data_IF_203494772621
#
_entry.id   IF_203494772621
#
_cell.length_a   1.000
_cell.length_b   1.000
_cell.length_c   1.000
_cell.angle_alpha   90.00
_cell.angle_beta   90.00
_cell.angle_gamma   90.00
#
_symmetry.space_group_name_H-M   'P 1'
#
loop_
_entity.id
_entity.type
_entity.pdbx_description
1 polymer ?
#
# COMPACT_ATOMS: atom_id res chain seq x y z
N UNK A 1 -2.11 39.46 -5.86
CA UNK A 1 -1.02 38.43 -6.88
C UNK A 1 -0.51 37.53 -5.63
N UNK A 2 0.55 38.12 -4.33
CA UNK A 2 0.97 37.33 -3.45
C UNK A 2 0.49 36.19 -2.98
N UNK A 3 -0.97 36.03 -2.79
CA UNK A 3 -2.15 35.68 -1.68
C UNK A 3 -2.38 33.68 -2.76
N UNK A 4 -2.49 34.64 -4.25
CA UNK A 4 -2.63 33.03 -5.00
C UNK A 4 -1.44 32.24 -5.38
N UNK A 5 -0.21 32.79 -4.80
CA UNK A 5 0.77 32.25 -5.21
C UNK A 5 1.17 31.42 -4.28
N UNK A 6 0.72 31.98 -2.70
CA UNK A 6 1.30 31.50 -1.53
C UNK A 6 0.24 30.45 -1.56
N UNK A 7 -0.91 30.09 -2.35
CA UNK A 7 -2.12 28.86 -2.09
C UNK A 7 -1.93 28.12 -3.10
N UNK A 8 -1.20 28.51 -4.87
CA UNK A 8 -0.81 27.15 -5.24
C UNK A 8 0.85 26.80 -4.65
N UNK A 9 1.42 27.17 -3.89
CA UNK A 9 2.62 26.70 -3.39
C UNK A 9 1.96 25.83 -1.90
N UNK A 10 0.76 25.51 -1.67
CA UNK A 10 0.72 25.08 -0.26
C UNK A 10 -0.37 23.55 -1.45
N UNK A 11 -1.07 23.72 -2.24
CA UNK A 11 -1.94 22.89 -2.72
C UNK A 11 -1.16 21.33 -3.39
N UNK A 12 -1.91 20.80 -3.58
CA UNK A 12 -1.63 19.56 -4.79
C UNK A 12 -1.63 19.77 -5.86
N UNK A 13 -0.36 19.62 -6.58
CA UNK A 13 -0.32 20.10 -8.01
C UNK A 13 -1.66 19.24 -9.15
N UNK A 14 -2.63 20.17 -9.73
CA UNK A 14 -3.62 19.25 -10.58
C UNK A 14 -3.02 17.91 -11.89
N UNK A 15 -2.20 18.24 -12.02
CA UNK A 15 -1.20 17.00 -13.04
C UNK A 15 -1.17 15.91 -12.22
N UNK A 16 -0.99 16.12 -10.79
CA UNK A 16 -0.61 14.46 -9.79
C UNK A 16 -2.14 14.01 -9.68
N UNK A 17 -3.01 14.76 -9.61
CA UNK A 17 -4.82 14.28 -9.27
C UNK A 17 -4.97 13.81 -10.26
N UNK A 18 -5.11 14.08 -11.37
CA UNK A 18 -4.85 13.84 -12.51
C UNK A 18 -4.37 12.31 -13.52
N UNK A 19 -3.37 12.71 -13.33
CA UNK A 19 -2.40 11.38 -13.39
C UNK A 19 -2.82 10.11 -12.41
N UNK A 20 -2.60 10.65 -10.81
CA UNK A 20 -3.22 9.10 -10.64
C UNK A 20 -4.47 9.10 -10.48
N UNK A 21 -5.53 9.75 -10.79
CA UNK A 21 -6.89 9.38 -11.09
C UNK A 21 -7.05 8.35 -12.68
N UNK A 22 -6.13 8.83 -13.55
CA UNK A 22 -5.77 8.15 -15.12
C UNK A 22 -5.37 6.72 -14.63
N UNK A 23 -4.35 6.85 -13.80
CA UNK A 23 -3.25 5.03 -13.25
C UNK A 23 -4.50 4.44 -12.44
N UNK A 24 -5.43 4.94 -12.01
CA UNK A 24 -6.63 4.12 -11.74
C UNK A 24 -7.63 3.72 -12.54
N UNK A 25 -7.95 4.82 -13.33
CA UNK A 25 -9.37 4.30 -14.17
C UNK A 25 -8.60 3.46 -15.08
N UNK A 26 -7.62 3.10 -15.59
CA UNK A 26 -6.42 2.60 -15.99
C UNK A 26 -6.22 0.94 -15.54
N UNK A 27 -5.81 1.11 -14.38
CA UNK A 27 -5.54 -0.07 -13.83
C UNK A 27 -6.43 -1.38 -13.67
N UNK A 28 -8.01 -0.33 -13.14
CA UNK A 28 -8.92 -1.13 -11.97
C UNK A 28 -9.66 -1.94 -13.34
N UNK A 29 -10.22 -1.69 -14.95
CA UNK A 29 -10.61 -2.67 -15.64
C UNK A 29 -9.69 -3.93 -16.01
N UNK A 30 -8.65 -3.55 -16.14
CA UNK A 30 -7.30 -4.46 -16.46
C UNK A 30 -7.15 -5.76 -15.52
N UNK A 31 -7.07 -5.13 -13.79
CA UNK A 31 -7.27 -6.31 -12.52
C UNK A 31 -8.28 -7.08 -12.74
N UNK A 32 -9.33 -6.17 -12.61
CA UNK A 32 -10.83 -6.41 -12.52
C UNK A 32 -11.03 -7.87 -13.60
N UNK A 33 -10.53 -7.66 -15.17
CA UNK A 33 -10.70 -8.61 -15.99
C UNK A 33 -9.64 -9.80 -15.46
N UNK A 34 -8.44 -9.98 -15.09
CA UNK A 34 -7.50 -10.90 -14.98
C UNK A 34 -7.75 -11.22 -13.95
N UNK A 35 -8.30 -10.42 -12.68
CA UNK A 35 -7.92 -11.26 -11.57
C UNK A 35 -8.80 -11.58 -10.50
N UNK A 36 -9.98 -10.52 -11.07
CA UNK A 36 -11.50 -10.28 -10.31
C UNK A 36 -11.74 -9.05 -9.49
N UNK A 37 -13.25 -9.06 -9.08
CA UNK A 37 -12.99 -7.86 -8.39
C UNK A 37 -12.33 -7.77 -6.73
N UNK A 38 -12.10 -9.17 -6.67
CA UNK A 38 -11.60 -9.73 -4.94
C UNK A 38 -10.17 -9.46 -4.99
N UNK A 39 -9.45 -9.00 -6.18
CA UNK A 39 -8.11 -8.70 -5.66
C UNK A 39 -7.85 -7.09 -5.61
N UNK A 40 -8.57 -6.75 -5.67
CA UNK A 40 -9.00 -5.24 -4.61
C UNK A 40 -8.39 -4.84 -3.40
N UNK A 41 -8.79 -6.21 -2.41
CA UNK A 41 -8.73 -6.33 -1.58
C UNK A 41 -6.96 -6.44 -0.95
N UNK A 42 -5.96 -6.57 -1.56
CA UNK A 42 -4.90 -6.31 -1.43
C UNK A 42 -4.84 -4.33 -0.69
N UNK A 43 -4.17 -5.13 0.25
CA UNK A 43 -4.17 -2.97 1.35
C UNK A 43 -3.07 -2.42 0.13
N UNK A 44 -2.11 -2.65 -1.19
CA UNK A 44 -1.38 -1.60 -2.11
C UNK A 44 -3.16 -1.17 -2.40
N UNK A 45 -4.01 -2.41 -3.36
CA UNK A 45 -4.50 -1.57 -4.27
C UNK A 45 -5.62 -0.88 -3.25
N UNK A 46 -6.15 -0.84 -2.16
CA UNK A 46 -6.91 -0.76 -1.16
C UNK A 46 -5.86 1.25 -0.76
N UNK A 47 -5.05 1.21 -0.58
CA UNK A 47 -3.87 2.62 -0.30
C UNK A 47 -3.74 3.24 -1.96
N UNK A 48 -4.04 2.73 -2.92
CA UNK A 48 -3.70 3.18 -4.03
C UNK A 48 -5.43 3.84 -4.75
N UNK A 49 -6.13 3.33 -4.28
CA UNK A 49 -7.41 4.13 -4.56
C UNK A 49 -7.93 5.22 -3.19
N UNK A 50 -7.51 4.82 -1.35
CA UNK A 50 -8.16 5.93 -0.94
C UNK A 50 -7.06 7.33 -1.25
N UNK A 51 -5.49 6.86 -2.53
CA UNK A 51 -5.05 7.78 -2.17
C UNK A 51 -5.60 8.70 -3.53
N UNK A 52 -6.39 8.44 -4.30
CA UNK A 52 -6.82 9.07 -5.15
C UNK A 52 -7.48 10.36 -4.70
N UNK A 53 -8.63 9.70 -3.57
CA UNK A 53 -9.37 10.44 -2.82
C UNK A 53 -8.97 11.63 -1.70
N UNK A 54 -7.25 10.87 -1.41
CA UNK A 54 -6.31 11.60 -0.70
C UNK A 54 -6.51 13.57 -1.03
N UNK A 55 -5.87 13.07 -2.25
CA UNK A 55 -4.82 13.86 -3.14
C UNK A 55 -5.78 14.67 -4.26
N UNK A 56 -7.31 14.42 -4.35
CA UNK A 56 -8.23 15.30 -4.69
C UNK A 56 -9.01 16.22 -3.37
N UNK A 57 -8.98 15.71 -2.49
CA UNK A 57 -9.46 16.10 -1.15
C UNK A 57 -8.10 17.14 -0.10
N UNK A 58 -7.41 16.86 -0.76
CA UNK A 58 -6.02 17.51 -0.06
C UNK A 58 -5.89 17.09 1.72
N UNK A 59 -6.47 16.08 2.05
CA UNK A 59 -6.73 15.92 3.36
C UNK A 59 -5.31 14.83 3.36
N UNK A 60 -4.61 15.75 4.53
CA UNK A 60 -3.78 15.10 5.39
C UNK A 60 -3.85 13.95 6.17
N UNK A 61 -4.93 13.86 6.81
CA UNK A 61 -5.66 12.53 7.23
C UNK A 61 -5.58 11.19 6.10
N UNK A 62 -6.34 11.61 4.93
CA UNK A 62 -6.34 9.98 4.62
C UNK A 62 -4.80 9.54 4.07
N UNK A 63 -3.85 10.92 3.66
CA UNK A 63 -2.72 10.45 3.51
C UNK A 63 -2.15 9.93 4.56
N UNK A 64 -2.03 10.37 5.51
CA UNK A 64 -1.52 9.95 6.78
C UNK A 64 -1.66 8.13 7.03
N UNK A 65 -2.90 8.06 6.65
CA UNK A 65 -3.70 6.52 7.05
C UNK A 65 -3.59 5.75 6.02
N UNK A 66 -3.46 5.83 4.87
CA UNK A 66 -2.78 5.17 3.81
C UNK A 66 -1.43 4.95 3.78
N UNK A 67 -0.64 5.78 4.09
CA UNK A 67 1.20 5.75 4.43
C UNK A 67 1.07 4.78 5.71
N UNK A 68 0.73 4.87 6.91
CA UNK A 68 0.62 4.23 8.09
C UNK A 68 0.11 2.56 7.46
N UNK A 69 -1.01 2.67 6.38
CA UNK A 69 -1.38 1.06 6.25
C UNK A 69 0.01 0.75 5.58
N UNK A 70 0.18 1.09 4.93
CA UNK A 70 1.13 0.25 3.33
C UNK A 70 2.81 0.91 3.48
N UNK A 71 3.39 1.86 4.22
CA UNK A 71 4.51 2.34 3.85
C UNK A 71 5.73 1.51 3.88
N UNK A 72 5.85 1.08 5.17
CA UNK A 72 6.55 -0.89 5.39
C UNK A 72 6.30 -1.78 4.29
N UNK A 73 5.71 -2.33 3.89
CA UNK A 73 5.57 -3.36 3.05
C UNK A 73 5.33 -2.65 1.39
N UNK A 74 5.63 -1.78 0.94
CA UNK A 74 5.75 -0.86 -0.30
C UNK A 74 7.30 0.01 -0.43
N UNK A 75 7.90 -0.15 0.74
CA UNK A 75 9.34 -0.25 1.07
C UNK A 75 10.03 -1.30 0.82
N UNK A 76 9.56 -2.32 0.97
CA UNK A 76 9.91 -3.79 0.80
C UNK A 76 9.69 -4.23 -0.11
N UNK A 77 8.46 -3.78 -1.03
CA UNK A 77 8.53 -4.21 -2.35
C UNK A 77 9.31 -3.50 -3.43
N UNK A 78 9.37 -2.12 -2.98
CA UNK A 78 10.74 -1.69 -3.98
C UNK A 78 12.37 -2.06 -3.72
N UNK A 79 12.27 -2.29 -2.57
CA UNK A 79 13.80 -2.69 -2.50
C UNK A 79 13.50 -4.22 -2.71
N UNK A 80 12.73 -5.17 -2.57
CA UNK A 80 12.70 -6.38 -3.39
C UNK A 80 13.08 -5.96 -5.51
N UNK A 81 12.23 -5.38 -6.09
CA UNK A 81 12.03 -5.34 -7.36
C UNK A 81 13.47 -4.56 -7.53
N UNK A 82 13.83 -3.53 -7.37
CA UNK A 82 14.96 -2.83 -7.54
C UNK A 82 16.36 -3.93 -7.31
N UNK A 83 16.21 -4.08 -6.02
CA UNK A 83 17.63 -5.43 -5.49
C UNK A 83 17.60 -6.43 -6.82
N UNK A 84 16.23 -7.00 -6.90
CA UNK A 84 16.48 -8.34 -8.06
C UNK A 84 16.99 -7.76 -9.49
N UNK A 85 16.17 -6.27 -9.95
CA UNK A 85 16.93 -5.86 -10.67
C UNK A 85 18.76 -5.44 -11.13
N UNK A 86 19.15 -5.16 -9.93
CA UNK A 86 20.45 -4.55 -9.78
C UNK A 86 21.45 -5.98 -9.01
N UNK A 87 20.54 -7.22 -9.53
CA UNK A 87 21.37 -8.56 -9.05
C UNK A 87 21.98 -8.47 -7.76
N UNK A 88 20.81 -8.07 -6.60
CA UNK A 88 21.81 -8.18 -5.04
C UNK A 88 21.40 -9.38 -4.61
N UNK A 89 21.58 -9.31 -3.45
CA UNK A 89 21.37 -10.90 -2.64
C UNK A 89 19.69 -10.41 -2.33
N UNK A 90 18.84 -11.69 -2.27
CA UNK A 90 17.38 -11.28 -2.36
C UNK A 90 16.90 -11.31 -0.72
N UNK A 91 16.44 -9.77 -0.61
CA UNK A 91 16.37 -9.52 0.46
C UNK A 91 14.55 -10.04 0.95
N UNK A 92 13.89 -10.13 -0.16
CA UNK A 92 12.32 -10.69 0.68
C UNK A 92 12.00 -11.03 -0.60
N UNK A 93 10.66 -11.84 -1.02
CA UNK A 93 10.62 -12.62 -2.20
C UNK A 93 8.72 -11.88 -2.71
N UNK A 94 8.31 -10.40 -2.07
CA UNK A 94 7.44 -10.18 -1.95
C UNK A 94 7.08 -9.45 -3.88
N UNK A 95 8.23 -9.27 -4.84
CA UNK A 95 8.24 -8.56 -5.84
C UNK A 95 8.30 -9.65 -6.70
N UNK A 96 8.86 -10.84 -6.07
CA UNK A 96 8.84 -12.19 -7.30
C UNK A 96 8.31 -12.27 -8.34
N UNK A 97 6.97 -12.09 -8.32
CA UNK A 97 5.77 -12.48 -9.24
C UNK A 97 6.45 -11.22 -10.67
N UNK A 98 6.92 -10.28 -10.39
CA UNK A 98 7.47 -9.23 -11.54
C UNK A 98 8.40 -9.87 -12.39
N UNK A 99 9.14 -10.93 -12.01
CA UNK A 99 9.88 -11.88 -12.49
C UNK A 99 9.73 -13.26 -13.18
N UNK A 100 8.31 -13.35 -12.71
CA UNK A 100 7.83 -15.03 -13.40
C UNK A 100 7.68 -14.55 -15.02
N UNK A 101 8.24 -15.51 -15.76
CA UNK A 101 8.22 -15.86 -16.86
C UNK A 101 6.48 -15.88 -17.98
N UNK A 102 5.58 -17.04 -16.49
CA UNK A 102 4.24 -17.23 -16.69
C UNK A 102 3.27 -15.88 -16.91
N UNK A 103 3.51 -14.80 -16.23
CA UNK A 103 2.92 -13.61 -16.45
C UNK A 103 3.11 -12.52 -17.84
N UNK A 104 2.77 -12.08 -18.31
CA UNK A 104 2.84 -11.24 -19.39
C UNK A 104 3.76 -10.40 -18.99
N UNK A 105 4.67 -9.65 -19.92
CA UNK A 105 5.52 -8.49 -19.21
C UNK A 105 4.38 -7.13 -18.93
N UNK A 106 4.08 -7.29 -19.92
CA UNK A 106 3.13 -6.07 -19.89
C UNK A 106 1.75 -5.85 -18.73
N UNK A 107 1.46 -7.29 -18.38
CA UNK A 107 0.26 -7.54 -17.60
C UNK A 107 1.44 -7.27 -15.53
N UNK A 108 2.51 -7.31 -15.64
CA UNK A 108 3.49 -7.44 -14.79
C UNK A 108 4.07 -5.95 -14.54
N UNK A 109 4.44 -5.12 -15.83
CA UNK A 109 4.36 -3.61 -15.39
C UNK A 109 3.34 -2.94 -14.73
N UNK A 110 2.30 -3.34 -15.22
CA UNK A 110 1.05 -2.41 -14.03
C UNK A 110 1.28 -2.81 -13.15
N UNK A 111 1.66 -3.55 -11.84
CA UNK A 111 2.13 -3.78 -10.80
C UNK A 111 2.76 -2.49 -10.46
N UNK A 112 4.03 -1.74 -11.38
CA UNK A 112 4.98 -0.69 -10.90
C UNK A 112 4.52 0.26 -10.48
N UNK A 113 2.92 0.46 -10.52
CA UNK A 113 2.00 1.23 -9.47
C UNK A 113 2.25 1.08 -8.16
N UNK A 114 2.90 0.32 -7.17
CA UNK A 114 3.89 0.42 -5.98
C UNK A 114 5.06 1.55 -6.09
N UNK A 115 5.72 1.53 -7.37
CA UNK A 115 6.43 2.93 -7.08
C UNK A 115 6.16 4.21 -7.45
N UNK A 116 4.69 4.58 -7.84
CA UNK A 116 4.35 6.26 -7.36
C UNK A 116 3.85 6.45 -5.93
N UNK A 117 3.22 4.99 -5.76
CA UNK A 117 2.91 4.90 -4.48
C UNK A 117 3.34 5.07 -3.40
N UNK A 118 4.32 4.69 -3.28
CA UNK A 118 5.53 4.75 -2.54
C UNK A 118 6.23 6.33 -2.41
N UNK A 119 6.55 6.72 -3.62
CA UNK A 119 6.72 8.18 -3.78
C UNK A 119 5.43 9.20 -3.21
N UNK A 120 4.61 8.82 -3.73
CA UNK A 120 3.04 9.64 -3.15
C UNK A 120 3.09 9.88 -1.40
N UNK A 121 3.26 8.50 -0.97
CA UNK A 121 2.75 8.20 1.05
C UNK A 121 3.84 8.79 1.27
N UNK A 122 5.30 9.11 1.00
CA UNK A 122 6.16 10.26 1.40
C UNK A 122 6.27 11.60 1.30
N UNK A 123 5.94 12.09 0.10
CA UNK A 123 5.40 13.23 -0.60
C UNK A 123 4.33 13.99 0.32
N UNK A 124 3.47 13.29 -0.09
CA UNK A 124 1.83 13.69 0.71
C UNK A 124 1.98 14.04 2.17
N UNK A 125 2.38 13.33 3.07
CA UNK A 125 2.75 13.51 4.49
C UNK A 125 3.83 14.89 4.68
N UNK A 126 4.36 15.29 3.63
CA UNK A 126 5.32 16.36 4.19
C UNK A 126 4.47 17.31 3.78
N UNK A 127 3.67 17.02 2.31
CA UNK A 127 3.27 17.96 1.44
C UNK A 127 1.92 18.87 2.17
N UNK A 128 0.98 18.37 2.59
CA UNK A 128 -0.36 18.33 3.36
C UNK A 128 -0.07 18.42 4.68
N UNK A 129 0.93 17.83 5.37
CA UNK A 129 1.23 17.51 6.87
C UNK A 129 0.62 15.71 6.88
N UNK A 130 1.91 15.81 8.15
CA UNK A 130 1.56 14.22 8.64
C UNK A 130 0.67 14.56 10.00
N UNK A 131 -0.56 13.72 9.93
CA UNK A 131 -1.19 13.24 11.42
C UNK A 131 -0.96 11.88 11.79
N UNK A 132 -0.22 12.17 13.24
CA UNK A 132 -0.16 11.22 13.90
C UNK A 132 -1.61 10.40 14.45
N UNK A 133 -2.05 11.31 14.21
CA UNK A 133 -4.05 10.69 14.56
C UNK A 133 -4.44 9.29 13.77
N UNK A 134 -3.87 9.14 12.74
CA UNK A 134 -4.27 8.55 11.64
C UNK A 134 -4.05 6.81 12.17
N UNK A 135 -2.84 6.91 13.02
CA UNK A 135 -2.45 5.44 13.55
C UNK A 135 -3.50 4.54 13.93
N UNK A 136 -4.31 4.76 14.96
CA UNK A 136 -5.63 3.74 15.58
C UNK A 136 -6.28 3.23 14.33
N UNK A 137 -6.36 4.68 13.47
CA UNK A 137 -7.60 4.48 12.34
C UNK A 137 -6.94 3.13 11.09
N UNK A 138 -5.79 3.36 10.95
CA UNK A 138 -4.95 2.60 9.83
C UNK A 138 -5.32 1.25 10.71
N UNK A 139 -5.01 1.29 11.87
CA UNK A 139 -5.23 -0.25 13.53
C UNK A 139 -6.40 -0.77 12.32
N UNK A 140 -7.40 -0.30 12.58
CA UNK A 140 -8.78 -0.49 12.72
C UNK A 140 -9.14 -0.75 11.50
N UNK A 141 -8.66 0.12 10.19
CA UNK A 141 -9.07 -1.04 8.94
C UNK A 141 -8.07 -1.27 8.54
N UNK A 142 -6.95 -1.80 8.95
CA UNK A 142 -6.06 -3.05 8.75
C UNK A 142 -6.89 -4.08 9.38
N UNK A 143 -7.62 -4.38 10.36
CA UNK A 143 -8.13 -5.34 11.30
C UNK A 143 -9.80 -5.55 10.07
N UNK A 144 -10.34 -4.63 9.88
CA UNK A 144 -11.57 -4.54 8.90
C UNK A 144 -11.18 -5.53 7.48
N UNK A 145 -9.78 -4.80 7.26
CA UNK A 145 -9.70 -5.48 5.63
C UNK A 145 -9.31 -6.77 5.57
N UNK A 146 -8.54 -7.25 6.51
CA UNK A 146 -7.75 -8.50 6.87
C UNK A 146 -9.27 -9.63 7.21
N UNK A 147 -10.20 -9.12 7.64
CA UNK A 147 -11.42 -9.95 8.43
C UNK A 147 -12.46 -10.13 6.90
N UNK A 148 -12.64 -9.05 6.49
CA UNK A 148 -13.53 -8.96 4.89
C UNK A 148 -12.40 -9.55 4.08
N UNK A 149 -11.06 -9.82 3.61
CA UNK A 149 -10.33 -10.34 2.81
C UNK A 149 -10.53 -11.92 3.19
N UNK A 150 -10.33 -12.70 4.31
CA UNK A 150 -10.84 -13.63 4.89
C UNK A 150 -12.38 -13.96 4.59
N UNK A 151 -12.93 -13.13 4.55
CA UNK A 151 -14.55 -13.92 4.68
C UNK A 151 -14.59 -13.81 2.97
N UNK A 152 -14.04 -12.87 2.37
CA UNK A 152 -14.81 -12.96 0.66
C UNK A 152 -13.82 -13.38 -0.09
N UNK A 153 -12.79 -14.42 0.45
CA UNK A 153 -11.65 -14.91 -0.73
C UNK A 153 -11.65 -16.42 -0.42
N UNK A 154 -10.53 -16.76 -1.38
CA UNK A 154 -10.28 -18.41 -1.39
C UNK A 154 -8.56 -18.67 -0.84
N UNK A 155 -8.02 -19.52 -0.58
CA UNK A 155 -6.61 -19.62 -0.12
C UNK A 155 -5.33 -19.36 -1.33
N UNK A 156 -6.49 -20.01 -2.43
CA UNK A 156 -5.33 -19.67 -3.56
C UNK A 156 -4.65 -18.26 -3.98
N UNK A 157 -5.11 -17.15 -3.88
CA UNK A 157 -4.28 -15.68 -4.32
C UNK A 157 -3.57 -15.48 -2.58
N UNK A 158 -4.12 -16.02 -1.83
CA UNK A 158 -4.06 -15.75 -0.82
C UNK A 158 -3.38 -14.26 -0.26
N UNK A 159 -4.44 -13.23 -0.34
CA UNK A 159 -4.43 -11.74 -0.13
C UNK A 159 -3.98 -11.45 1.03
N UNK A 160 -3.34 -10.66 1.15
CA UNK A 160 -2.95 -10.38 2.59
C UNK A 160 -2.35 -11.40 3.29
N UNK A 161 -2.20 -11.97 2.90
CA UNK A 161 -1.39 -13.56 3.67
C UNK A 161 -2.78 -14.16 4.52
N UNK A 162 -4.05 -13.94 4.64
CA UNK A 162 -4.85 -14.33 5.48
C UNK A 162 -5.10 -15.65 5.38
N UNK A 163 -4.18 -16.57 5.01
CA UNK A 163 -4.49 -18.09 4.54
C UNK A 163 -3.06 -18.62 5.17
N UNK A 164 -2.26 -18.36 4.53
CA UNK A 164 -0.59 -18.62 4.69
C UNK A 164 0.44 -17.55 5.14
N UNK A 165 1.13 -17.50 5.69
CA UNK A 165 2.70 -16.75 5.60
C UNK A 165 3.28 -16.75 4.72
N UNK A 166 4.07 -15.43 4.39
CA UNK A 166 5.31 -15.44 2.94
C UNK A 166 6.67 -16.28 3.43
N UNK A 167 6.71 -16.65 5.23
CA UNK A 167 8.31 -16.91 5.48
C UNK A 167 7.60 -18.49 6.53
N UNK A 168 6.61 -18.51 7.03
CA UNK A 168 6.76 -19.77 7.64
C UNK A 168 6.01 -21.09 7.19
N UNK A 169 7.12 -21.68 6.45
CA UNK A 169 6.67 -23.32 6.21
C UNK A 169 6.74 -23.84 7.75
N UNK A 170 5.34 -24.28 7.97
CA UNK A 170 5.13 -25.45 9.29
C UNK A 170 4.90 -24.96 10.31
N UNK A 171 4.24 -23.68 10.47
CA UNK A 171 3.44 -23.28 12.09
C UNK A 171 1.99 -23.22 11.70
N UNK A 172 1.56 -24.60 12.46
CA UNK A 172 0.56 -25.44 12.74
C UNK A 172 -0.61 -24.26 13.43
N UNK A 173 -1.20 -23.37 13.06
CA UNK A 173 -2.09 -22.26 13.49
C UNK A 173 -3.39 -22.51 12.51
N UNK A 174 -4.09 -23.31 14.15
CA UNK A 174 -5.90 -22.40 13.36
C UNK A 174 -5.88 -21.42 12.79
N UNK A 175 -7.32 -21.40 11.90
CA UNK A 175 -7.56 -19.81 11.65
C UNK A 175 -7.86 -18.87 12.26
N UNK A 176 -8.40 -18.86 13.32
CA UNK A 176 -8.09 -18.12 14.44
C UNK A 176 -7.02 -17.39 14.96
N UNK A 177 -6.39 -18.60 15.41
CA UNK A 177 -4.77 -17.78 15.52
C UNK A 177 -4.05 -17.88 14.96
N UNK A 178 -4.26 -17.67 13.25
CA UNK A 178 -3.73 -17.38 12.08
C UNK A 178 -3.65 -15.60 11.99
N UNK A 179 -4.94 -15.47 12.23
CA UNK A 179 -6.23 -14.17 12.02
C UNK A 179 -5.31 -13.07 13.22
N UNK A 180 -5.47 -14.06 14.41
CA UNK A 180 -4.91 -13.05 15.51
C UNK A 180 -3.38 -12.36 15.86
N UNK A 181 -2.75 -13.51 14.67
CA UNK A 181 -1.37 -13.14 14.90
C UNK A 181 -1.00 -11.99 13.38
N UNK A 182 -1.84 -11.81 12.42
CA UNK A 182 -1.65 -11.15 11.58
C UNK A 182 -2.55 -9.71 12.25
N UNK A 183 -3.62 -9.77 13.07
CA UNK A 183 -4.22 -8.74 13.76
C UNK A 183 -3.58 -7.91 14.59
N UNK A 184 -1.91 -8.62 15.29
CA UNK A 184 -1.34 -8.32 16.21
C UNK A 184 -0.04 -7.68 15.39
N UNK A 185 0.52 -8.84 14.42
CA UNK A 185 1.63 -8.72 13.94
C UNK A 185 1.86 -7.27 13.30
N UNK A 186 0.89 -7.17 12.31
CA UNK A 186 0.51 -6.05 11.00
C UNK A 186 0.89 -4.81 11.99
N UNK A 187 -0.33 -4.41 13.10
CA UNK A 187 0.28 -3.02 13.42
C UNK A 187 1.57 -2.90 14.21
N UNK A 188 2.06 -4.32 14.84
CA UNK A 188 3.31 -3.70 15.73
C UNK A 188 4.54 -3.56 14.27
N UNK A 189 4.77 -3.95 13.67
CA UNK A 189 6.06 -4.60 12.91
C UNK A 189 6.08 -3.81 11.33
N UNK A 190 4.74 -3.52 11.48
CA UNK A 190 4.54 -2.53 10.01
C UNK A 190 4.01 -1.39 10.14
N UNK A 191 3.01 -1.14 10.86
CA UNK A 191 2.11 0.14 10.72
C UNK A 191 3.04 1.33 11.76
N UNK A 192 3.35 0.64 12.93
CA UNK A 192 3.70 1.27 13.92
C UNK A 192 5.31 1.46 13.74
N UNK A 193 6.26 1.03 13.21
CA UNK A 193 7.49 1.23 12.84
C UNK A 193 7.33 2.63 11.43
N UNK A 194 6.26 2.11 10.29
CA UNK A 194 5.82 2.81 9.11
C UNK A 194 5.41 4.37 10.10
N UNK A 195 4.39 4.38 11.11
CA UNK A 195 4.14 5.59 11.27
C UNK A 195 5.29 6.54 12.19
N UNK A 196 5.85 5.64 12.95
CA UNK A 196 7.23 6.31 13.57
C UNK A 196 8.52 6.11 12.78
N UNK A 197 8.26 6.03 11.62
CA UNK A 197 8.94 7.18 10.58
C UNK A 197 9.01 8.07 10.14
N UNK A 198 7.55 8.18 9.63
CA UNK A 198 6.69 8.58 9.28
C UNK A 198 6.70 10.24 10.34
N UNK A 199 6.84 9.95 11.66
CA UNK A 199 6.53 11.07 12.57
C UNK A 199 7.98 11.30 12.77
N UNK A 200 8.75 10.92 12.72
CA UNK A 200 10.58 11.26 12.86
C UNK A 200 10.76 11.96 12.03
N UNK A 201 10.18 11.90 10.37
CA UNK A 201 10.60 12.65 9.57
C UNK A 201 9.97 14.35 9.10
N UNK A 202 8.22 13.81 10.02
CA UNK A 202 7.56 15.19 9.64
C UNK A 202 6.52 15.22 10.87
N UNK A 203 6.57 15.03 12.24
CA UNK A 203 5.91 15.07 12.90
C UNK A 203 6.57 16.56 13.43
N UNK A 204 5.69 17.46 13.87
CA UNK A 204 5.59 18.71 14.36
C UNK A 204 5.84 18.74 15.99
#
# INVERSE_FOLDING_TARGET
MMGNEMLAGILVPLWLKVAWTAMVLGIVPIYWRHHGPRNFLWFSDIAFFALAAGLWLESSFIVSLVACMVLVPEILWSVSYFGRLLRLPRLTGIADYMFDQQIPLWLRAISLFHVPLLAVMIWGPWRLGYDPGALPWAVLTTWIVLLLTRWLTGPEANINHVYRFPFAAGAELTPVQHMLVLMTAVPLLLQLPGHLLLWAMFGN
#
